data_IF_882637394071
#
_entry.id   IF_882637394071
#
_cell.length_a   1.000
_cell.length_b   1.000
_cell.length_c   1.000
_cell.angle_alpha   90.00
_cell.angle_beta   90.00
_cell.angle_gamma   90.00
#
_symmetry.space_group_name_H-M   'P 1'
#
loop_
_entity.id
_entity.type
_entity.pdbx_description
1 polymer ?
#
# COMPACT_ATOMS: atom_id res chain seq x y z
N UNK A 1 14.13 4.20 -18.51
CA UNK A 1 12.02 4.10 -18.52
C UNK A 1 11.46 2.91 -19.22
N UNK A 2 11.99 1.98 -20.02
CA UNK A 2 11.70 0.91 -20.56
C UNK A 2 11.24 -0.54 -19.08
N UNK A 3 11.93 0.16 -18.20
CA UNK A 3 11.62 -1.14 -17.28
C UNK A 3 10.94 -0.26 -15.81
N UNK A 4 10.71 1.04 -16.06
CA UNK A 4 9.67 1.45 -14.80
C UNK A 4 8.31 1.26 -14.99
N UNK A 5 7.89 0.65 -13.59
CA UNK A 5 6.35 0.02 -14.09
C UNK A 5 5.01 0.55 -13.51
N UNK A 6 5.29 2.10 -13.04
CA UNK A 6 4.43 2.84 -12.80
C UNK A 6 5.09 3.74 -11.23
N UNK A 7 4.13 4.45 -11.05
CA UNK A 7 4.48 5.01 -9.74
C UNK A 7 4.17 4.24 -8.53
N UNK A 8 4.74 4.79 -6.88
CA UNK A 8 4.17 3.95 -6.03
C UNK A 8 4.05 4.74 -5.10
N UNK A 9 3.87 4.21 -3.91
CA UNK A 9 2.96 4.79 -2.69
C UNK A 9 3.46 3.97 -1.73
N UNK A 10 3.85 5.17 -0.61
CA UNK A 10 4.27 4.67 0.73
C UNK A 10 3.00 4.50 2.14
N UNK A 11 2.70 3.79 2.09
CA UNK A 11 1.47 3.20 2.52
C UNK A 11 1.49 3.59 4.48
N UNK A 12 2.61 3.99 5.23
CA UNK A 12 2.79 4.02 6.74
C UNK A 12 1.76 5.45 7.14
N UNK A 13 1.48 6.49 6.28
CA UNK A 13 0.34 7.76 6.77
C UNK A 13 -0.58 7.21 6.94
N UNK A 14 -1.29 6.09 5.98
CA UNK A 14 -2.58 5.68 5.82
C UNK A 14 -2.72 4.72 6.77
N UNK A 15 -2.47 3.77 7.15
CA UNK A 15 -2.58 2.50 8.30
C UNK A 15 -3.79 3.12 9.39
N UNK A 16 -4.17 2.84 9.87
CA UNK A 16 -5.28 2.84 10.75
C UNK A 16 -6.72 1.46 10.74
N UNK A 17 -7.47 1.67 11.31
CA UNK A 17 -8.30 0.68 11.65
C UNK A 17 -9.38 0.35 11.06
N UNK A 18 -10.04 1.70 10.90
CA UNK A 18 -11.39 1.93 8.97
C UNK A 18 -10.84 1.16 7.95
N UNK A 19 -11.75 0.85 7.42
CA UNK A 19 -11.38 0.68 5.87
C UNK A 19 -11.57 1.81 4.72
N UNK A 20 -10.66 2.10 3.88
CA UNK A 20 -10.40 1.00 3.20
C UNK A 20 -8.71 0.49 3.68
N UNK A 21 -8.18 1.16 4.98
CA UNK A 21 -7.21 1.39 5.86
C UNK A 21 -6.09 -0.01 6.20
N UNK A 22 -7.46 -0.47 6.55
CA UNK A 22 -7.54 -1.90 7.84
C UNK A 22 -6.78 -2.91 7.48
N UNK A 23 -6.82 -3.27 5.92
CA UNK A 23 -6.30 -4.68 5.46
C UNK A 23 -5.59 -4.17 4.81
N UNK A 24 -4.76 -5.64 3.93
CA UNK A 24 -3.36 -5.24 2.95
C UNK A 24 -4.44 -4.93 1.53
N UNK A 25 -5.44 -5.89 1.63
CA UNK A 25 -6.02 -6.14 0.04
C UNK A 25 -6.87 -4.75 0.37
N UNK A 26 -7.59 -3.94 0.78
CA UNK A 26 -8.47 -2.81 0.75
C UNK A 26 -7.92 -1.74 0.41
N UNK A 27 -6.28 -1.21 1.18
CA UNK A 27 -6.27 -0.40 0.71
C UNK A 27 -5.07 -0.64 -0.66
N UNK A 28 -4.78 -2.07 -1.14
CA UNK A 28 -4.30 -2.07 -2.13
C UNK A 28 -5.28 -1.91 -3.43
N UNK A 29 -6.57 -2.25 -3.32
CA UNK A 29 -7.88 -1.94 -4.12
C UNK A 29 -8.09 0.02 -4.21
N UNK A 30 -7.34 0.74 -3.07
CA UNK A 30 -7.61 1.87 -2.90
C UNK A 30 -6.30 2.75 -3.80
N UNK A 31 -5.66 1.97 -3.70
CA UNK A 31 -3.88 2.33 -4.26
C UNK A 31 -4.21 2.57 -5.72
N UNK A 32 -5.00 1.30 -6.01
CA UNK A 32 -4.94 0.77 -7.23
C UNK A 32 -5.86 1.69 -8.39
N UNK A 33 -6.96 2.40 -7.23
CA UNK A 33 -7.99 3.00 -7.99
C UNK A 33 -7.11 4.32 -8.54
N UNK A 34 -6.10 5.05 -7.42
CA UNK A 34 -5.88 5.84 -7.77
C UNK A 34 -4.59 5.93 -8.88
N UNK A 35 -4.06 4.66 -9.54
CA UNK A 35 -3.33 4.47 -10.59
C UNK A 35 -1.82 4.33 -10.01
N UNK A 36 -1.83 3.94 -8.84
CA UNK A 36 -0.69 2.92 -8.16
C UNK A 36 -0.13 1.86 -8.75
N UNK A 37 0.81 1.58 -8.95
CA UNK A 37 1.22 0.25 -9.51
C UNK A 37 2.48 -0.43 -8.84
N UNK A 38 2.45 0.33 -7.31
CA UNK A 38 3.44 -0.15 -6.35
C UNK A 38 3.20 0.45 -5.13
N UNK A 39 3.01 -0.43 -3.78
CA UNK A 39 3.35 -0.27 -2.70
C UNK A 39 4.51 -0.10 -1.90
N UNK A 40 4.64 0.76 -1.19
CA UNK A 40 5.72 0.27 -0.07
C UNK A 40 5.11 0.22 1.50
N UNK A 41 5.75 -0.87 2.25
CA UNK A 41 4.89 -1.33 3.47
C UNK A 41 5.84 -0.79 4.50
N UNK A 42 5.29 -0.47 5.12
CA UNK A 42 6.61 0.30 6.49
C UNK A 42 6.64 -1.46 7.52
N UNK A 43 7.84 -1.79 7.90
CA UNK A 43 8.24 -2.51 8.64
C UNK A 43 7.58 -2.76 10.57
N UNK A 44 7.32 -1.61 10.33
CA UNK A 44 7.14 -1.63 11.79
C UNK A 44 5.01 -2.50 12.05
N UNK A 45 4.24 -2.57 10.96
CA UNK A 45 3.24 -2.65 10.56
C UNK A 45 2.79 -4.35 10.53
N UNK A 46 3.00 -5.00 11.42
CA UNK A 46 2.56 -6.25 11.31
C UNK A 46 1.68 -6.86 10.87
N UNK A 47 0.15 -5.91 11.04
CA UNK A 47 -1.14 -6.72 10.07
C UNK A 47 -0.50 -7.24 8.36
N UNK A 48 0.74 -6.23 8.45
CA UNK A 48 0.79 -6.26 6.18
C UNK A 48 2.34 -7.31 6.74
N UNK A 49 3.05 -7.32 7.19
CA UNK A 49 4.29 -8.23 6.92
C UNK A 49 4.86 -8.23 8.38
N UNK A 50 4.87 -9.56 8.23
CA UNK A 50 6.01 -10.33 9.15
C UNK A 50 7.33 -10.44 8.92
N UNK A 51 8.12 -9.93 10.26
CA UNK A 51 9.59 -9.71 9.41
C UNK A 51 9.93 -10.65 10.36
#
# INVERSE_FOLDING_TARGET
MKTIKGPAIFLAQFMGDEAPFNSLENICAWAAGLGYKGIQIPTWESRLIDL
#
